data_IF_431460715153
#
_entry.id   IF_431460715153
#
_cell.length_a   1.000
_cell.length_b   1.000
_cell.length_c   1.000
_cell.angle_alpha   90.00
_cell.angle_beta   90.00
_cell.angle_gamma   90.00
#
_symmetry.space_group_name_H-M   'P 1'
#
loop_
_entity.id
_entity.type
_entity.pdbx_description
1 polymer ?
#
# COMPACT_ATOMS: atom_id res chain seq x y z
N UNK A 1 5.15 6.58 -9.95
CA UNK A 1 3.95 6.44 -9.15
C UNK A 1 4.32 5.63 -7.77
N UNK A 2 5.11 4.52 -8.37
CA UNK A 2 5.58 3.21 -7.45
C UNK A 2 6.18 4.14 -6.20
N UNK A 3 7.27 5.21 -6.35
CA UNK A 3 7.90 6.08 -5.29
C UNK A 3 6.84 6.89 -4.80
N UNK A 4 5.63 7.31 -4.91
CA UNK A 4 4.71 8.22 -4.18
C UNK A 4 3.82 6.88 -3.59
N UNK A 5 3.47 6.42 -3.92
CA UNK A 5 2.93 5.42 -2.86
C UNK A 5 3.48 4.57 -1.74
N UNK A 6 4.78 3.91 -2.45
CA UNK A 6 5.28 4.07 -1.07
C UNK A 6 5.43 5.06 -0.04
N UNK A 7 5.89 6.22 -0.41
CA UNK A 7 5.61 7.43 0.69
C UNK A 7 4.67 7.77 0.74
N UNK A 8 3.41 7.53 0.42
CA UNK A 8 2.51 7.72 0.60
C UNK A 8 1.71 6.64 2.22
N UNK A 9 2.26 5.29 1.78
CA UNK A 9 2.40 4.21 2.73
C UNK A 9 3.13 4.43 4.49
N UNK A 10 4.54 4.92 3.68
CA UNK A 10 5.29 5.23 4.46
C UNK A 10 4.70 6.37 5.81
N UNK A 11 3.76 7.37 5.50
CA UNK A 11 3.34 8.79 5.98
C UNK A 11 2.33 8.18 7.02
N UNK A 12 1.18 7.43 6.36
CA UNK A 12 0.39 6.67 6.88
C UNK A 12 0.24 5.73 7.84
N UNK A 13 1.48 5.02 7.49
CA UNK A 13 1.70 4.08 8.61
C UNK A 13 2.80 4.32 9.58
N UNK A 14 3.72 5.36 9.30
CA UNK A 14 4.84 5.58 10.23
C UNK A 14 5.81 5.07 9.99
N UNK A 15 5.82 4.07 9.19
CA UNK A 15 7.23 3.17 9.27
C UNK A 15 7.81 3.51 7.89
N UNK A 16 9.21 3.76 8.23
CA UNK A 16 10.64 3.34 7.29
C UNK A 16 10.45 2.06 6.67
N UNK A 17 10.57 2.40 5.15
CA UNK A 17 10.98 1.51 4.64
C UNK A 17 12.57 0.42 5.05
N UNK A 18 13.43 1.55 4.84
CA UNK A 18 14.78 1.43 5.18
C UNK A 18 15.16 1.22 7.00
N UNK A 19 14.86 0.32 8.07
CA UNK A 19 15.71 0.10 8.96
C UNK A 19 15.95 -2.02 8.30
N UNK A 20 17.33 -1.72 8.07
CA UNK A 20 18.40 -3.14 8.23
C UNK A 20 18.20 -3.95 6.73
N UNK A 21 18.30 -2.80 5.68
CA UNK A 21 18.84 -3.44 4.38
C UNK A 21 18.35 -4.61 3.44
N UNK A 22 16.67 -4.94 4.10
CA UNK A 22 15.94 -6.24 3.24
C UNK A 22 14.58 -5.36 3.03
N UNK A 23 14.24 -5.27 1.99
CA UNK A 23 13.34 -5.67 1.36
C UNK A 23 12.52 -4.01 1.46
N UNK A 24 11.44 -3.84 0.16
CA UNK A 24 10.83 -2.78 0.21
C UNK A 24 9.42 -3.57 -0.16
N UNK A 25 9.63 -5.18 -0.07
CA UNK A 25 7.54 -5.72 -0.31
C UNK A 25 7.27 -6.19 1.22
N UNK A 26 8.07 -6.09 2.36
CA UNK A 26 7.20 -6.39 3.72
C UNK A 26 6.30 -5.31 3.71
N UNK A 27 6.32 -4.09 3.76
CA UNK A 27 5.37 -2.81 4.56
C UNK A 27 4.16 -3.15 2.98
N UNK A 28 4.22 -2.67 1.87
CA UNK A 28 3.11 -2.73 0.48
C UNK A 28 2.25 -4.21 1.08
N UNK A 29 2.65 -5.34 0.89
CA UNK A 29 2.11 -6.55 1.67
C UNK A 29 1.33 -6.70 2.47
N UNK A 30 1.96 -6.28 4.03
CA UNK A 30 1.33 -5.86 5.47
C UNK A 30 0.09 -5.10 4.99
N UNK A 31 0.26 -4.12 4.16
CA UNK A 31 -0.97 -3.28 4.21
C UNK A 31 -2.45 -3.64 3.71
N UNK A 32 -1.66 -4.34 2.26
CA UNK A 32 -2.67 -5.23 1.11
C UNK A 32 -3.41 -6.36 2.14
N UNK A 33 -2.78 -7.16 2.83
CA UNK A 33 -3.20 -8.22 3.79
C UNK A 33 -4.09 -7.36 4.54
N UNK A 34 -3.66 -6.37 4.93
CA UNK A 34 -4.86 -5.27 5.92
C UNK A 34 -6.09 -4.60 5.32
N UNK A 35 -5.60 -4.49 3.58
CA UNK A 35 -7.01 -3.99 2.79
C UNK A 35 -8.01 -5.25 2.94
N UNK A 36 -7.43 -6.75 2.44
CA UNK A 36 -8.28 -7.00 2.22
C UNK A 36 -8.97 -8.10 3.37
N UNK A 37 -8.48 -8.09 4.49
CA UNK A 37 -8.98 -8.35 5.65
C UNK A 37 -10.41 -6.90 6.16
N UNK A 38 -10.08 -6.20 5.16
CA UNK A 38 -11.30 -4.86 5.76
C UNK A 38 -10.90 -3.99 7.10
N UNK A 39 -9.51 -4.45 7.42
CA UNK A 39 -8.66 -3.73 8.53
C UNK A 39 -7.94 -2.78 8.19
N UNK A 40 -7.77 -2.15 7.10
CA UNK A 40 -6.88 -1.17 6.69
C UNK A 40 -6.62 0.14 8.36
N UNK A 41 -6.97 0.37 8.32
CA UNK A 41 -7.18 1.60 9.62
C UNK A 41 -6.14 1.01 10.51
N UNK A 42 -5.58 -0.59 10.96
CA UNK A 42 -4.54 -0.97 11.69
C UNK A 42 -3.50 -0.73 11.30
N UNK A 43 -3.58 -0.29 9.97
CA UNK A 43 -2.63 0.10 9.20
C UNK A 43 -1.44 1.68 9.98
N UNK A 44 -2.41 2.60 10.28
CA UNK A 44 -2.08 3.80 10.72
C UNK A 44 -1.19 3.98 11.58
N UNK A 45 -0.23 5.17 11.60
CA UNK A 45 0.65 5.51 12.48
C UNK A 45 -0.07 5.50 14.07
N UNK A 46 0.23 4.58 14.78
CA UNK A 46 -0.15 5.15 15.89
C UNK A 46 -0.39 6.57 17.18
N UNK A 47 1.13 6.96 16.31
CA UNK A 47 1.63 8.58 16.37
C UNK A 47 0.61 9.36 16.19
N UNK A 48 0.13 9.04 15.49
CA UNK A 48 -0.85 10.10 14.92
C UNK A 48 -2.21 10.61 15.79
N UNK A 49 -2.47 9.45 17.12
CA UNK A 49 -3.09 9.57 18.10
C UNK A 49 -4.80 9.62 17.87
N UNK A 50 -5.04 9.23 16.65
CA UNK A 50 -6.29 9.67 16.04
C UNK A 50 -6.64 10.88 15.69
N UNK A 51 -5.59 11.74 15.21
CA UNK A 51 -5.96 12.56 15.31
C UNK A 51 -5.71 13.01 13.58
N UNK A 52 -6.28 12.33 13.10
CA UNK A 52 -6.97 12.45 11.62
C UNK A 52 -8.17 12.67 11.23
N UNK A 53 -8.60 12.66 9.77
CA UNK A 53 -9.97 12.03 9.24
C UNK A 53 -9.48 11.04 9.08
N UNK A 54 -10.67 10.11 9.18
CA UNK A 54 -10.04 8.54 8.86
C UNK A 54 -10.78 8.42 7.18
N UNK A 55 -11.53 9.11 6.35
CA UNK A 55 -12.09 8.92 4.77
C UNK A 55 -10.71 9.23 4.70
N UNK A 56 -10.03 10.45 4.56
CA UNK A 56 -8.21 10.88 3.98
C UNK A 56 -7.72 9.99 4.09
N UNK A 57 -7.08 9.62 5.65
CA UNK A 57 -6.26 8.82 6.05
C UNK A 57 -6.45 7.28 5.01
N UNK A 58 -8.13 6.65 4.99
CA UNK A 58 -8.26 5.53 4.03
C UNK A 58 -7.97 5.80 2.50
N UNK A 59 -8.27 7.12 1.89
CA UNK A 59 -8.20 7.62 0.77
C UNK A 59 -6.59 7.28 0.77
N UNK A 60 -5.88 8.19 1.87
CA UNK A 60 -4.25 8.24 1.10
C UNK A 60 -3.81 6.63 1.33
N UNK A 61 -4.30 5.47 2.58
CA UNK A 61 -3.67 3.88 2.19
C UNK A 61 -4.20 3.53 0.64
N UNK A 62 -5.48 3.51 0.34
CA UNK A 62 -5.96 2.77 -1.11
C UNK A 62 -4.93 3.81 -2.32
N UNK A 63 -4.73 4.39 -2.54
CA UNK A 63 -4.16 5.53 -2.95
C UNK A 63 -2.94 4.92 -3.03
N UNK A 64 -1.88 4.61 -1.94
CA UNK A 64 -0.74 3.92 -1.57
C UNK A 64 -0.80 2.79 -2.23
N UNK A 65 -1.40 1.80 -2.27
CA UNK A 65 -1.62 0.60 -2.77
C UNK A 65 -1.70 0.60 -3.99
N UNK A 66 -2.72 1.21 -5.11
CA UNK A 66 -2.79 1.38 -6.20
C UNK A 66 -1.89 1.96 -6.64
N UNK A 67 -0.84 2.96 -6.40
CA UNK A 67 0.26 3.35 -7.04
C UNK A 67 1.32 2.79 -6.82
N UNK A 68 1.28 1.55 -6.34
CA UNK A 68 2.11 0.32 -5.78
C UNK A 68 2.40 -0.78 -6.53
N UNK A 69 0.86 -0.65 -6.83
CA UNK A 69 0.73 -2.02 -7.82
C UNK A 69 1.68 -3.15 -9.01
N UNK A 70 1.88 -4.29 -8.69
CA UNK A 70 2.98 -4.93 -9.54
C UNK A 70 3.26 -4.82 -10.58
N UNK A 71 1.95 -4.88 -11.50
CA UNK A 71 1.27 -4.49 -12.74
C UNK A 71 1.12 -3.05 -13.11
N UNK A 72 2.24 -2.24 -13.67
CA UNK A 72 2.60 -1.09 -14.10
C UNK A 72 1.67 -0.42 -14.53
N UNK A 73 1.01 -1.23 -15.62
CA UNK A 73 -0.34 -1.19 -16.62
C UNK A 73 -2.12 -0.68 -15.55
N UNK A 74 -1.41 -0.83 -14.57
CA UNK A 74 -3.01 -1.21 -13.18
C UNK A 74 -2.51 0.42 -12.32
N UNK A 75 -1.47 0.71 -12.58
CA UNK A 75 -0.76 2.33 -11.71
C UNK A 75 -1.43 2.96 -12.83
N UNK A 76 -2.54 4.29 -11.31
CA UNK A 76 -3.35 5.09 -11.61
C UNK A 76 -1.33 6.24 -12.23
N UNK A 77 -2.52 7.16 -13.42
CA UNK A 77 -1.88 8.05 -13.60
C UNK A 77 -1.94 9.33 -12.69
N UNK A 78 -1.17 10.19 -12.28
CA UNK A 78 -0.40 11.30 -11.42
C UNK A 78 -1.76 12.39 -11.21
N UNK A 79 -3.14 12.54 -12.42
CA UNK A 79 -4.25 13.30 -12.37
C UNK A 79 -5.09 12.70 -11.68
N UNK A 80 -5.72 11.05 -12.05
CA UNK A 80 -6.31 10.36 -10.88
C UNK A 80 -5.95 10.57 -9.96
N UNK A 81 -4.85 10.22 -9.04
CA UNK A 81 -4.44 10.27 -7.76
C UNK A 81 -4.84 11.19 -7.15
N UNK A 82 -4.65 12.78 -7.58
CA UNK A 82 -5.23 14.28 -7.14
C UNK A 82 -6.48 13.82 -7.45
N UNK A 83 -7.16 13.35 -8.42
CA UNK A 83 -8.39 13.84 -8.14
C UNK A 83 -9.49 12.87 -7.14
N UNK A 84 -8.56 11.50 -6.77
CA UNK A 84 -9.48 10.96 -5.70
C UNK A 84 -8.83 11.71 -4.51
N UNK A 85 -7.60 12.17 -4.49
CA UNK A 85 -7.55 12.91 -2.76
C UNK A 85 -8.00 13.99 -2.98
N UNK A 86 -8.78 14.74 -3.92
CA UNK A 86 -9.35 15.63 -3.84
C UNK A 86 -11.12 15.45 -3.95
N UNK A 87 -11.14 14.47 -3.36
CA UNK A 87 -12.57 13.98 -3.34
C UNK A 87 -13.39 13.82 -4.50
N UNK A 88 -12.94 14.25 -5.88
CA UNK A 88 -13.44 14.50 -7.39
C UNK A 88 -13.84 13.14 -8.03
N UNK A 89 -12.82 12.29 -7.30
CA UNK A 89 -13.13 10.71 -7.96
C UNK A 89 -13.74 9.73 -7.07
N UNK A 90 -14.45 8.48 -7.28
CA UNK A 90 -14.34 7.74 -6.17
C UNK A 90 -13.17 6.93 -5.96
N UNK A 91 -13.05 6.15 -5.08
CA UNK A 91 -11.86 5.31 -4.74
C UNK A 91 -11.67 4.49 -5.61
N UNK A 92 -10.51 3.80 -5.64
CA UNK A 92 -10.52 2.71 -6.84
C UNK A 92 -10.83 1.55 -5.67
N UNK A 93 -11.87 0.47 -6.64
CA UNK A 93 -11.47 -0.88 -5.77
C UNK A 93 -10.73 -1.62 -6.18
N UNK A 94 -9.59 -2.47 -5.42
CA UNK A 94 -8.28 -2.87 -5.41
C UNK A 94 -8.50 -4.26 -5.81
N UNK A 95 -8.09 -5.07 -6.44
CA UNK A 95 -8.12 -6.82 -6.15
C UNK A 95 -7.80 -7.45 -5.13
N UNK A 96 -8.45 -8.35 -4.84
CA UNK A 96 -8.21 -8.72 -3.58
C UNK A 96 -6.72 -10.09 -3.43
N UNK A 97 -7.19 -10.51 -4.91
CA UNK A 97 -5.54 -11.26 -5.04
C UNK A 97 -4.80 -10.61 -4.93
N UNK A 98 -3.56 -10.55 -4.44
CA UNK A 98 -1.90 -9.99 -4.59
C UNK A 98 -1.50 -11.02 -5.24
N UNK A 99 -1.54 -11.46 -6.52
CA UNK A 99 -0.64 -12.08 -7.17
C UNK A 99 -1.06 -12.54 -8.41
N UNK A 100 -0.14 -11.53 -9.48
CA UNK A 100 0.49 -11.69 -10.43
C UNK A 100 2.22 -11.74 -10.21
N UNK A 101 2.79 -12.49 -10.03
CA UNK A 101 4.56 -12.86 -9.76
C UNK A 101 4.65 -12.95 -8.53
N UNK A 102 4.52 -13.53 -7.27
CA UNK A 102 5.16 -14.06 -6.76
C UNK A 102 6.22 -15.16 -7.27
N UNK A 103 7.57 -14.66 -7.44
CA UNK A 103 8.81 -15.67 -8.36
C UNK A 103 8.14 -16.68 -7.14
N UNK A 104 8.49 -18.34 -8.04
CA UNK A 104 8.27 -19.65 -7.31
C UNK A 104 9.25 -19.71 -6.25
N UNK A 105 8.94 -19.99 -4.82
CA UNK A 105 9.01 -20.39 -3.98
C UNK A 105 10.15 -21.77 -4.23
N UNK A 106 11.03 -21.83 -4.18
CA UNK A 106 11.33 -22.79 -4.38
C UNK A 106 11.77 -23.48 -3.54
N UNK A 107 10.92 -24.67 -3.04
CA UNK A 107 11.08 -25.53 -1.45
C UNK A 107 12.40 -26.43 -1.28
N UNK A 108 13.30 -25.78 -2.43
CA UNK A 108 14.25 -26.55 -2.60
C UNK A 108 15.77 -26.26 -1.37
N UNK A 109 15.64 -24.70 -0.80
CA UNK A 109 16.55 -24.55 -0.44
C UNK A 109 17.03 -24.51 1.33
N UNK A 110 15.25 -24.89 1.79
CA UNK A 110 15.78 -24.78 3.25
C UNK A 110 15.96 -26.37 4.06
N UNK A 111 16.45 -27.43 2.98
CA UNK A 111 17.44 -28.72 3.93
C UNK A 111 19.10 -28.45 2.34
N UNK A 112 19.67 -27.87 3.07
CA UNK A 112 21.29 -27.87 2.41
C UNK A 112 22.53 -27.27 3.62
#
# INVERSE_FOLDING_TARGET
MYSFGIVALELATGRRIFQDGEFHVPLMNWVWGLYVEGNLMSAVDERLNLEFDVNEMKSLLIVGLWCTHSNDKERPKAYEVIKVLNHEMALPELPLDMHDHAPPINSDEFFG
#
